data_IF_793727928890
#
_entry.id   IF_793727928890
#
_cell.length_a   1.000
_cell.length_b   1.000
_cell.length_c   1.000
_cell.angle_alpha   90.00
_cell.angle_beta   90.00
_cell.angle_gamma   90.00
#
_symmetry.space_group_name_H-M   'P 1'
#
loop_
_entity.id
_entity.type
_entity.pdbx_description
1 polymer ?
#
# COMPACT_ATOMS: atom_id res chain seq x y z
N UNK A 1 -1.29 -10.76 8.08
CA UNK A 1 -2.14 -10.16 6.79
C UNK A 1 -0.88 -11.38 6.24
N UNK A 2 -1.55 -12.06 4.79
CA UNK A 2 -1.20 -12.39 4.00
C UNK A 2 -0.32 -11.39 2.74
N UNK A 3 0.84 -10.79 2.83
CA UNK A 3 1.28 -10.16 1.90
C UNK A 3 1.62 -10.93 0.60
N UNK A 4 0.79 -10.14 -0.66
CA UNK A 4 1.27 -11.09 -2.21
C UNK A 4 1.47 -10.22 -2.78
N UNK A 5 2.71 -10.96 -3.43
CA UNK A 5 3.14 -9.54 -5.06
C UNK A 5 2.52 -9.96 -6.06
N UNK A 6 2.74 -9.02 -7.54
CA UNK A 6 1.72 -8.81 -8.60
C UNK A 6 2.89 -10.21 -9.27
N UNK A 7 2.86 -10.53 -10.35
CA UNK A 7 3.62 -11.12 -11.44
C UNK A 7 4.08 -10.38 -11.95
N UNK A 8 4.94 -9.32 -11.81
CA UNK A 8 5.61 -8.37 -12.28
C UNK A 8 6.18 -7.98 -11.15
N UNK A 9 7.36 -8.43 -10.37
CA UNK A 9 7.87 -8.08 -9.23
C UNK A 9 9.61 -8.21 -8.91
N UNK A 10 9.83 -7.26 -8.18
CA UNK A 10 11.19 -6.74 -7.72
C UNK A 10 12.02 -6.28 -9.34
N UNK A 11 13.12 -7.35 -9.88
CA UNK A 11 13.70 -6.91 -11.14
C UNK A 11 12.60 -6.78 -12.14
N UNK A 12 11.79 -7.28 -12.36
CA UNK A 12 10.65 -7.33 -13.47
C UNK A 12 9.50 -6.24 -13.08
N UNK A 13 9.40 -5.20 -11.82
CA UNK A 13 8.27 -4.42 -11.42
C UNK A 13 8.10 -3.53 -12.23
N UNK A 14 7.11 -3.29 -12.65
CA UNK A 14 6.27 -2.32 -13.61
C UNK A 14 6.13 -0.82 -12.79
N UNK A 15 6.41 0.23 -13.47
CA UNK A 15 6.54 1.49 -13.28
C UNK A 15 4.62 2.09 -12.77
N UNK A 16 5.18 3.50 -11.80
CA UNK A 16 3.18 3.83 -11.91
C UNK A 16 3.14 4.78 -12.84
N UNK A 17 4.15 5.09 -13.42
CA UNK A 17 4.18 5.86 -14.84
C UNK A 17 4.62 7.86 -13.96
N UNK A 18 4.96 7.91 -12.96
CA UNK A 18 4.91 9.21 -12.53
C UNK A 18 6.32 9.76 -12.81
N UNK A 19 7.60 8.79 -12.48
CA UNK A 19 8.99 9.27 -12.51
C UNK A 19 9.73 9.92 -14.27
N UNK A 20 10.61 10.73 -14.01
CA UNK A 20 11.50 11.45 -15.64
C UNK A 20 10.15 12.64 -15.52
N UNK A 21 9.79 13.13 -14.23
CA UNK A 21 8.49 14.42 -14.33
C UNK A 21 7.27 13.66 -15.38
N UNK A 22 7.12 12.86 -15.51
CA UNK A 22 5.91 12.15 -16.73
C UNK A 22 4.77 12.57 -15.62
N UNK A 23 4.72 12.46 -14.76
CA UNK A 23 3.15 13.31 -13.99
C UNK A 23 3.06 14.13 -13.90
N UNK A 24 3.60 15.53 -14.50
CA UNK A 24 3.73 16.81 -14.87
C UNK A 24 3.54 17.06 -16.89
N UNK A 25 3.64 16.00 -16.85
CA UNK A 25 3.47 16.08 -18.77
C UNK A 25 2.25 15.08 -19.07
N UNK A 26 1.31 15.61 -20.15
CA UNK A 26 0.19 14.93 -20.35
C UNK A 26 1.01 13.70 -21.30
N UNK A 27 0.29 12.37 -20.98
CA UNK A 27 0.35 11.43 -21.33
C UNK A 27 0.21 10.89 -22.54
N UNK A 28 1.10 10.08 -24.27
CA UNK A 28 0.35 10.16 -25.06
C UNK A 28 0.31 8.65 -24.90
N UNK A 29 -1.39 8.49 -25.05
CA UNK A 29 -1.56 6.75 -25.01
C UNK A 29 -1.57 6.40 -26.69
N UNK A 30 -1.30 5.31 -26.96
CA UNK A 30 -1.30 4.81 -28.65
C UNK A 30 -3.15 4.36 -28.32
N UNK A 31 -3.95 4.24 -29.22
CA UNK A 31 -5.18 3.60 -29.60
C UNK A 31 -5.24 2.42 -29.06
N UNK A 32 -6.21 1.43 -28.22
CA UNK A 32 -6.07 0.58 -27.95
C UNK A 32 -5.21 0.16 -26.72
N UNK A 33 -4.40 1.15 -25.70
CA UNK A 33 -3.78 1.11 -24.58
C UNK A 33 -4.05 2.18 -23.63
N UNK A 34 -4.08 1.65 -22.26
CA UNK A 34 -4.23 2.09 -21.60
C UNK A 34 -3.02 2.87 -20.62
N UNK A 35 -3.26 4.01 -19.53
CA UNK A 35 -2.09 4.62 -19.06
C UNK A 35 -1.50 4.08 -17.91
N UNK A 36 -0.22 4.15 -18.31
CA UNK A 36 0.75 3.29 -17.38
C UNK A 36 0.19 3.08 -16.14
N UNK A 37 -0.12 4.28 -15.24
CA UNK A 37 -0.68 4.34 -14.09
C UNK A 37 -2.20 3.38 -13.91
N UNK A 38 -2.51 3.35 -14.58
CA UNK A 38 -3.91 2.08 -14.98
C UNK A 38 -3.34 0.79 -14.96
N UNK A 39 -2.89 0.76 -16.09
CA UNK A 39 -1.73 -0.82 -16.30
C UNK A 39 -1.66 -1.36 -15.30
N UNK A 40 -1.02 -0.60 -14.26
CA UNK A 40 -0.29 -1.05 -12.91
C UNK A 40 -1.29 -1.70 -12.33
N UNK A 41 -2.33 -0.67 -12.16
CA UNK A 41 -3.60 -0.61 -11.06
C UNK A 41 -4.17 -2.05 -11.26
N UNK A 42 -4.69 -2.20 -12.55
CA UNK A 42 -4.82 -3.73 -13.17
C UNK A 42 -4.71 -4.71 -12.82
N UNK A 43 -3.20 -4.67 -12.64
CA UNK A 43 -2.18 -5.82 -12.36
C UNK A 43 -2.44 -6.07 -10.38
N UNK A 44 -2.01 -4.56 -10.03
CA UNK A 44 -2.42 -4.97 -8.58
C UNK A 44 -3.94 -5.47 -7.74
N UNK A 45 -4.58 -5.03 -8.67
CA UNK A 45 -6.65 -5.22 -8.20
C UNK A 45 -6.50 -6.56 -8.79
N UNK A 46 -5.83 -7.17 -9.63
CA UNK A 46 -5.61 -8.87 -9.89
C UNK A 46 -5.18 -9.59 -8.46
N UNK A 47 -4.52 -9.51 -7.72
CA UNK A 47 -3.75 -9.78 -6.69
C UNK A 47 -4.70 -9.93 -6.08
N UNK A 48 -6.47 -9.29 -5.40
CA UNK A 48 -7.26 -9.29 -4.55
C UNK A 48 -6.62 -9.10 -3.34
N UNK A 49 -5.49 -8.07 -3.23
CA UNK A 49 -5.28 -7.73 -1.94
C UNK A 49 -6.40 -6.62 -1.42
N UNK A 50 -6.25 -6.05 0.07
CA UNK A 50 -7.01 -5.29 0.24
C UNK A 50 -6.58 -3.68 0.37
N UNK A 51 -5.16 -3.70 0.60
CA UNK A 51 -4.53 -2.65 0.30
C UNK A 51 -2.96 -2.40 -0.51
N UNK A 52 -2.53 -1.90 -0.71
CA UNK A 52 -1.36 -1.82 -1.36
C UNK A 52 -0.34 -0.55 -0.84
N UNK A 53 0.71 -1.61 -0.61
CA UNK A 53 1.94 -0.78 0.09
C UNK A 53 2.72 0.14 -0.92
N UNK A 54 3.15 1.18 -1.02
CA UNK A 54 4.13 2.02 -1.74
C UNK A 54 5.29 2.72 -0.67
N UNK A 55 5.97 3.20 -1.34
CA UNK A 55 7.33 3.66 -0.64
C UNK A 55 7.66 5.20 -1.59
N UNK A 56 6.66 5.68 -1.82
CA UNK A 56 7.30 6.97 -2.85
C UNK A 56 6.08 7.66 -3.09
N UNK A 57 5.74 8.97 -2.69
CA UNK A 57 4.38 9.88 -2.65
C UNK A 57 3.76 9.93 -4.06
N UNK A 58 4.54 9.83 -5.09
CA UNK A 58 4.02 9.53 -6.30
C UNK A 58 3.79 8.28 -7.10
N UNK A 59 4.05 7.47 -6.36
CA UNK A 59 3.31 5.85 -6.52
C UNK A 59 2.01 6.22 -6.01
N UNK A 60 1.83 6.95 -4.61
CA UNK A 60 0.30 7.15 -3.77
C UNK A 60 -0.55 7.33 -4.92
N UNK A 61 -0.11 8.79 -5.14
CA UNK A 61 -1.20 9.58 -6.05
C UNK A 61 -1.43 8.45 -7.11
N UNK A 62 -0.18 8.30 -8.04
CA UNK A 62 -0.75 7.87 -9.30
C UNK A 62 -1.52 6.30 -9.19
N UNK A 63 -0.96 5.32 -8.49
CA UNK A 63 -2.03 4.33 -8.22
C UNK A 63 -3.31 4.51 -7.45
N UNK A 64 -3.63 5.65 -6.70
CA UNK A 64 -4.68 5.76 -5.89
C UNK A 64 -5.66 6.25 -7.39
N UNK A 65 -5.32 7.37 -8.43
CA UNK A 65 -5.66 7.41 -9.88
C UNK A 65 -6.06 6.05 -10.71
N UNK A 66 -5.08 5.66 -10.78
CA UNK A 66 -5.58 4.25 -11.52
C UNK A 66 -6.34 3.46 -11.05
N UNK A 67 -6.00 3.25 -9.47
CA UNK A 67 -7.43 2.36 -8.91
C UNK A 67 -8.73 3.15 -8.97
N UNK A 68 -8.88 4.30 -8.96
CA UNK A 68 -10.08 4.91 -9.17
C UNK A 68 -10.86 4.68 -10.20
N UNK A 69 -9.73 5.09 -11.76
CA UNK A 69 -10.20 5.08 -13.01
C UNK A 69 -10.62 3.28 -13.32
N UNK A 70 -10.34 2.38 -12.13
CA UNK A 70 -11.20 0.91 -12.71
C UNK A 70 -12.03 0.72 -12.04
N UNK A 71 -12.42 1.79 -10.97
CA UNK A 71 -13.54 1.59 -10.20
C UNK A 71 -12.72 0.39 -8.70
N UNK A 72 -11.78 0.08 -8.78
CA UNK A 72 -11.16 -0.24 -7.43
C UNK A 72 -11.62 0.55 -6.20
N UNK A 73 -11.74 -0.34 -5.00
CA UNK A 73 -11.83 0.49 -3.83
C UNK A 73 -10.44 -0.15 -2.58
N UNK A 74 -9.42 -0.66 -3.49
CA UNK A 74 -8.14 -1.28 -2.49
C UNK A 74 -7.48 0.39 -2.19
N UNK A 75 -6.96 0.31 -0.67
CA UNK A 75 -6.39 1.46 0.20
C UNK A 75 -5.33 1.50 -0.35
N UNK A 76 -4.50 2.48 -0.91
CA UNK A 76 -2.79 3.37 -0.94
C UNK A 76 -2.40 3.37 0.40
N UNK A 77 -1.67 2.99 1.01
CA UNK A 77 -0.76 3.42 1.87
C UNK A 77 1.00 3.56 1.92
N UNK A 78 1.53 4.20 2.26
CA UNK A 78 2.71 4.92 2.57
C UNK A 78 3.70 3.63 3.53
N UNK A 79 4.13 2.79 3.41
CA UNK A 79 5.25 1.89 4.39
C UNK A 79 5.49 2.26 5.53
N UNK A 80 5.32 3.99 5.31
CA UNK A 80 5.34 4.32 6.99
C UNK A 80 4.29 4.43 7.69
N UNK A 81 2.99 4.10 7.07
CA UNK A 81 1.83 4.72 7.95
C UNK A 81 1.73 3.39 8.53
N UNK A 82 1.28 2.09 7.61
CA UNK A 82 1.68 0.88 8.02
C UNK A 82 2.91 0.38 9.17
N UNK A 83 3.71 0.78 8.98
CA UNK A 83 4.66 0.52 10.09
C UNK A 83 4.39 1.50 11.32
N UNK A 84 4.04 2.82 11.46
CA UNK A 84 3.40 3.54 12.32
C UNK A 84 1.64 2.89 13.27
N UNK A 85 0.98 2.39 12.32
CA UNK A 85 0.04 1.80 12.73
C UNK A 85 0.26 0.55 13.47
N UNK A 86 1.42 -0.42 13.39
CA UNK A 86 1.51 -1.43 13.45
C UNK A 86 2.98 -0.99 15.36
N UNK A 87 3.16 0.38 15.43
CA UNK A 87 3.83 0.78 15.95
C UNK A 87 3.05 1.24 17.40
N UNK A 88 1.88 1.89 16.89
CA UNK A 88 0.72 2.08 18.08
C UNK A 88 0.01 0.71 18.55
N UNK A 89 -0.27 0.30 17.55
CA UNK A 89 -0.85 -1.53 18.36
C UNK A 89 0.02 -2.06 19.16
N UNK A 90 0.94 -2.48 19.00
CA UNK A 90 2.38 -3.00 20.02
C UNK A 90 2.56 -2.29 21.30
N UNK A 91 2.67 -0.73 20.80
CA UNK A 91 3.04 0.32 22.48
C UNK A 91 2.01 0.03 23.17
N UNK A 92 0.20 -0.15 22.64
CA UNK A 92 -0.52 -0.45 23.70
C UNK A 92 -1.31 -1.51 24.25
N UNK A 93 -0.57 -2.55 23.70
CA UNK A 93 -0.06 -3.90 24.85
C UNK A 93 0.98 -3.61 24.89
N UNK A 94 1.95 -2.89 25.23
CA UNK A 94 3.11 -2.90 25.97
C UNK A 94 2.88 -1.88 27.34
N UNK A 95 1.56 -1.09 27.27
CA UNK A 95 1.46 -0.31 28.09
C UNK A 95 0.01 -1.24 28.98
N UNK A 96 -0.67 -1.66 28.78
CA UNK A 96 -1.59 -2.80 29.09
C UNK A 96 -0.81 -3.90 29.70
N UNK A 97 0.21 -4.28 29.48
CA UNK A 97 0.99 -5.22 30.21
C UNK A 97 1.73 -4.78 31.13
N UNK A 98 2.35 -3.43 31.43
CA UNK A 98 2.53 -3.06 32.23
C UNK A 98 1.73 -2.25 33.34
N UNK A 99 0.55 -2.22 32.65
CA UNK A 99 -0.36 -1.85 34.11
C UNK A 99 -0.51 -3.00 34.65
N UNK A 100 -0.49 -3.73 34.60
CA UNK A 100 -0.65 -5.41 34.68
C UNK A 100 0.10 -5.93 36.29
N UNK A 101 1.29 -5.32 36.76
CA UNK A 101 1.83 -6.52 37.60
C UNK A 101 1.57 -5.75 39.32
N UNK A 102 0.65 -6.59 39.87
CA UNK A 102 0.21 -7.25 41.15
C UNK A 102 -1.02 -8.02 41.40
N UNK A 103 -2.14 -8.94 40.66
CA UNK A 103 -2.42 -9.22 40.96
C UNK A 103 -2.19 -11.08 40.61
N UNK A 104 -1.13 -11.70 41.06
CA UNK A 104 -0.83 -13.00 41.90
C UNK A 104 0.12 -13.01 42.97
N UNK A 105 -0.14 -12.82 44.13
CA UNK A 105 0.50 -13.17 45.39
C UNK A 105 -0.69 -12.52 46.24
N UNK A 106 -0.93 -13.82 46.63
CA UNK A 106 -1.92 -14.34 48.00
C UNK A 106 -3.68 -14.19 47.65
N UNK A 107 -3.99 -15.61 47.55
CA UNK A 107 -4.92 -15.74 48.26
C UNK A 107 -4.68 -17.41 48.69
N UNK A 108 -4.80 -17.55 49.81
CA UNK A 108 -4.51 -18.76 50.50
C UNK A 108 -3.24 -19.60 50.45
#
# INVERSE_FOLDING_TARGET
>A
GVDIETERTGKSSFCCGAGGAQMWMEEHVDEGYDRVNVIRSKELAQTGADTVAVGCPFCSTMITDGLSAIGSEMEVKDIAELVWEQIKANDAVIEAKKAKPAETSEAV
#
